data_IF_889351176257
#
_entry.id   IF_889351176257
#
_cell.length_a   1.000
_cell.length_b   1.000
_cell.length_c   1.000
_cell.angle_alpha   90.00
_cell.angle_beta   90.00
_cell.angle_gamma   90.00
#
_symmetry.space_group_name_H-M   'P 1'
#
loop_
_entity.id
_entity.type
_entity.pdbx_description
1 polymer ?
#
# COMPACT_ATOMS: atom_id res chain seq x y z
N UNK A 1 8.38 16.39 -4.20
CA UNK A 1 7.86 16.11 -4.90
C UNK A 1 6.54 16.25 -3.32
N UNK A 2 5.56 16.99 -3.33
CA UNK A 2 4.75 17.24 -2.55
C UNK A 2 3.18 16.90 -2.97
N UNK A 3 2.90 16.20 -1.83
CA UNK A 3 1.48 15.45 -2.38
C UNK A 3 0.54 16.33 -1.47
N UNK A 4 -0.79 16.57 -2.82
CA UNK A 4 -1.87 17.43 -2.42
C UNK A 4 -2.81 16.79 -2.03
N UNK A 5 -3.27 16.67 -0.79
CA UNK A 5 -4.56 15.16 -0.41
C UNK A 5 -5.63 15.76 -0.93
N UNK A 6 -6.00 15.68 -2.63
CA UNK A 6 -7.30 15.77 -3.42
C UNK A 6 -8.07 14.98 -2.84
N UNK A 7 -9.44 15.90 -2.72
CA UNK A 7 -10.66 14.69 -2.54
C UNK A 7 -10.88 13.44 -3.55
N UNK A 8 -10.64 12.76 -3.00
CA UNK A 8 -10.54 11.55 -4.00
C UNK A 8 -9.60 10.22 -4.12
N UNK A 9 -8.43 10.88 -3.57
CA UNK A 9 -6.93 9.82 -3.61
C UNK A 9 -7.49 8.90 -2.56
N UNK A 10 -8.16 8.65 -1.46
CA UNK A 10 -8.54 7.83 -0.12
C UNK A 10 -9.25 6.86 -1.33
N UNK A 11 -10.38 7.09 -1.97
CA UNK A 11 -11.82 5.99 -2.66
C UNK A 11 -10.72 5.84 -3.77
N UNK A 12 -9.83 6.51 -4.59
CA UNK A 12 -8.85 5.29 -5.71
C UNK A 12 -8.16 4.17 -4.87
N UNK A 13 -7.84 4.86 -3.20
CA UNK A 13 -6.83 3.79 -3.06
C UNK A 13 -7.68 2.30 -2.73
N UNK A 14 -9.12 2.90 -2.31
CA UNK A 14 -9.47 1.68 -1.57
C UNK A 14 -10.55 0.77 -3.03
N UNK A 15 -10.42 1.44 -4.05
CA UNK A 15 -10.53 1.09 -5.19
C UNK A 15 -9.46 -0.18 -5.97
N UNK A 16 -8.26 0.39 -5.39
CA UNK A 16 -6.86 -0.51 -5.98
C UNK A 16 -7.35 -1.61 -5.39
N UNK A 17 -7.16 -0.84 -4.08
CA UNK A 17 -6.52 -1.91 -3.28
C UNK A 17 -7.83 -3.47 -3.19
N UNK A 18 -8.95 -2.64 -3.33
CA UNK A 18 -9.69 -3.94 -3.61
C UNK A 18 -10.08 -4.73 -5.29
N UNK A 19 -9.30 -4.12 -6.10
CA UNK A 19 -9.39 -4.85 -8.06
C UNK A 19 -7.81 -5.53 -7.78
N UNK A 20 -6.74 -5.38 -6.42
CA UNK A 20 -5.76 -5.48 -6.40
C UNK A 20 -5.47 -7.63 -5.71
N UNK A 21 -6.48 -7.04 -4.16
CA UNK A 21 -7.05 -7.98 -3.83
C UNK A 21 -7.47 -9.22 -4.56
N UNK A 22 -8.33 -8.88 -5.58
CA UNK A 22 -9.06 -10.09 -6.33
C UNK A 22 -7.63 -10.61 -7.10
N UNK A 23 -7.29 -9.95 -7.90
CA UNK A 23 -5.66 -10.23 -8.53
C UNK A 23 -4.94 -10.91 -8.01
N UNK A 24 -4.25 -10.16 -6.71
CA UNK A 24 -3.24 -10.85 -5.72
C UNK A 24 -3.68 -11.01 -4.69
N UNK A 25 -4.37 -12.47 -4.50
CA UNK A 25 -4.67 -12.57 -3.40
C UNK A 25 -3.90 -13.50 -1.95
N UNK A 26 -2.52 -13.46 -2.37
CA UNK A 26 -1.36 -14.08 -1.59
C UNK A 26 -0.78 -12.75 -0.85
N UNK A 27 -1.02 -11.03 -0.98
CA UNK A 27 -0.84 -10.13 -0.86
C UNK A 27 -1.89 -9.24 0.05
N UNK A 28 -1.88 -8.86 1.10
CA UNK A 28 -2.85 -8.23 2.07
C UNK A 28 -2.69 -6.73 1.40
N UNK A 29 -3.68 -6.24 0.80
CA UNK A 29 -3.81 -5.28 0.82
C UNK A 29 -4.58 -4.10 1.80
N UNK A 30 -4.18 -2.78 2.60
CA UNK A 30 -5.27 -2.07 3.23
C UNK A 30 -4.88 -0.95 3.15
N UNK A 31 -6.03 -0.21 3.34
CA UNK A 31 -5.78 1.70 3.23
C UNK A 31 -6.16 1.57 4.56
N UNK A 32 -5.39 2.41 5.21
CA UNK A 32 -5.22 3.39 6.53
C UNK A 32 -5.07 4.64 6.11
N UNK A 33 -5.44 5.43 7.10
CA UNK A 33 -5.07 7.30 7.40
C UNK A 33 -4.12 7.25 8.49
N UNK A 34 -2.59 8.02 7.84
CA UNK A 34 -1.76 8.34 8.99
C UNK A 34 -1.60 9.92 8.87
N UNK A 35 -1.60 10.53 9.98
CA UNK A 35 -1.30 11.95 9.76
C UNK A 35 -2.21 12.63 8.98
N UNK A 36 -3.76 11.89 9.05
CA UNK A 36 -4.39 13.07 8.08
C UNK A 36 -4.07 12.18 6.37
N UNK A 37 -3.34 11.72 6.23
CA UNK A 37 -3.04 11.04 4.70
C UNK A 37 -3.49 9.47 4.37
N UNK A 38 -4.01 9.83 3.28
CA UNK A 38 -4.29 7.95 3.04
C UNK A 38 -2.90 7.33 2.60
N UNK A 39 -2.73 6.16 3.35
CA UNK A 39 -1.90 5.29 3.17
C UNK A 39 -2.02 3.71 2.46
N UNK A 40 -1.85 3.65 1.41
CA UNK A 40 -1.47 2.11 1.29
C UNK A 40 -0.84 1.41 1.66
N UNK A 41 -1.35 0.43 2.45
CA UNK A 41 -0.56 -0.74 2.83
C UNK A 41 -0.14 -2.07 2.06
N UNK A 42 0.84 -2.69 1.92
CA UNK A 42 0.69 -3.67 1.11
C UNK A 42 1.82 -4.54 1.91
N UNK A 43 1.04 -5.96 2.39
CA UNK A 43 1.82 -6.85 3.27
C UNK A 43 1.88 -7.97 2.77
N UNK A 44 3.15 -8.93 2.41
CA UNK A 44 3.81 -10.08 2.46
C UNK A 44 3.30 -11.03 3.26
N UNK A 45 2.82 -12.36 2.40
CA UNK A 45 2.30 -13.82 3.75
C UNK A 45 4.03 -13.92 4.10
N UNK A 46 3.43 -14.48 5.32
CA UNK A 46 5.13 -14.59 6.22
C UNK A 46 5.69 -15.75 5.66
N UNK A 47 7.24 -15.32 5.34
CA UNK A 47 8.06 -16.55 4.33
C UNK A 47 8.42 -16.12 3.50
N UNK A 48 7.04 -15.21 2.68
CA UNK A 48 7.42 -14.57 1.33
C UNK A 48 8.13 -13.13 1.15
N UNK A 49 8.54 -12.61 1.55
CA UNK A 49 8.76 -11.49 1.71
C UNK A 49 9.16 -10.74 0.32
N UNK A 50 9.82 -11.30 -0.32
CA UNK A 50 10.33 -11.02 -1.71
C UNK A 50 9.10 -10.74 -2.89
N UNK A 51 7.56 -11.57 -2.39
CA UNK A 51 6.26 -11.24 -3.40
C UNK A 51 6.34 -9.75 -3.41
N UNK A 52 6.60 -8.78 -2.21
CA UNK A 52 5.86 -7.31 -2.61
C UNK A 52 7.40 -6.06 -2.82
N UNK A 53 8.15 -7.12 -3.23
CA UNK A 53 9.84 -6.42 -3.98
C UNK A 53 8.82 -5.49 -4.95
N UNK A 54 8.64 -6.18 -6.47
CA UNK A 54 7.90 -6.15 -7.41
C UNK A 54 6.96 -4.96 -7.71
N UNK A 55 6.33 -4.82 -6.95
CA UNK A 55 5.63 -3.98 -6.17
C UNK A 55 5.61 -2.53 -5.54
N UNK A 56 6.66 -3.11 -4.77
CA UNK A 56 7.52 -1.29 -4.24
C UNK A 56 7.90 -1.02 -5.28
N UNK A 57 8.60 -1.11 -5.67
CA UNK A 57 9.82 -0.76 -7.26
C UNK A 57 8.46 0.10 -8.51
N UNK A 58 7.15 -0.86 -8.48
CA UNK A 58 6.26 -0.33 -9.20
C UNK A 58 6.39 0.79 -8.92
N UNK A 59 5.74 1.07 -7.36
CA UNK A 59 4.89 2.41 -6.81
C UNK A 59 5.90 3.71 -6.36
N UNK A 60 7.80 3.29 -7.03
CA UNK A 60 8.68 3.58 -5.57
C UNK A 60 8.22 3.89 -4.36
N UNK A 61 7.77 2.84 -3.76
CA UNK A 61 7.77 2.95 -2.76
C UNK A 61 8.54 2.99 -1.50
N UNK A 62 9.04 3.97 -0.79
CA UNK A 62 10.32 3.79 0.20
C UNK A 62 9.50 2.65 1.51
N UNK A 63 10.75 1.69 1.44
CA UNK A 63 10.63 0.56 2.83
C UNK A 63 10.60 1.40 3.87
N UNK A 64 9.23 1.91 4.47
CA UNK A 64 8.94 2.57 5.80
C UNK A 64 9.34 1.63 7.02
N UNK A 65 11.00 1.44 6.99
CA UNK A 65 11.00 0.52 8.25
C UNK A 65 11.16 1.22 9.66
N UNK A 66 10.21 2.21 9.60
CA UNK A 66 9.56 2.75 10.95
C UNK A 66 8.43 2.07 12.17
N UNK A 67 8.11 0.89 11.77
CA UNK A 67 7.30 0.14 12.25
C UNK A 67 7.79 -0.98 12.71
N UNK A 68 8.71 -1.18 12.62
CA UNK A 68 9.32 -2.28 14.18
C UNK A 68 9.64 -1.38 15.48
N UNK A 69 8.17 -1.14 15.91
CA UNK A 69 8.22 -1.37 17.75
C UNK A 69 6.36 -1.88 17.81
#
# INVERSE_FOLDING_TARGET
MSYEPCPGVRQELADLAAAEQTCCPFVTWTVTEVQGRPVLRVTAPAGAPEVVTPIAAVFQAGADATFAQ
#
